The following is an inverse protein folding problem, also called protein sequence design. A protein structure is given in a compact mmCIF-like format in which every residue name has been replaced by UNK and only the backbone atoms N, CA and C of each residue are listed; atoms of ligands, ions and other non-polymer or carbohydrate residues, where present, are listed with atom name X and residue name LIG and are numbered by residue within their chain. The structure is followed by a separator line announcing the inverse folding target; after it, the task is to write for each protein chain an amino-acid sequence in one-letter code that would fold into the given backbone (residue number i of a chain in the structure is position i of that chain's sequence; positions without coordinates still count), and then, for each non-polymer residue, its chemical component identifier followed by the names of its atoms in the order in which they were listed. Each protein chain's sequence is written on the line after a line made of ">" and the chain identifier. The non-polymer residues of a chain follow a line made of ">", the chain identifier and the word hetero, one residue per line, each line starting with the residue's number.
data_IF_349994679702
#
_entry.id   IF_349994679702
#
_cell.length_a   1.000
_cell.length_b   1.000
_cell.length_c   1.000
_cell.angle_alpha   90.00
_cell.angle_beta   90.00
_cell.angle_gamma   90.00
#
_symmetry.space_group_name_H-M   'P 1'
#
loop_
_entity.id
_entity.type
_entity.pdbx_description
1 polymer ?
#
# COMPACT_ATOMS: atom_id res chain seq x y z
N UNK A 1 -28.25 5.06 12.02
CA UNK A 1 -27.19 4.19 12.03
C UNK A 1 -26.91 4.37 10.51
N UNK A 2 -25.75 4.48 9.89
CA UNK A 2 -25.17 4.40 8.90
C UNK A 2 -24.88 2.94 8.38
N UNK A 3 -25.65 2.33 7.33
CA UNK A 3 -24.77 0.97 6.90
C UNK A 3 -23.88 0.98 6.03
N UNK A 4 -22.57 0.47 6.60
CA UNK A 4 -21.36 0.38 5.84
C UNK A 4 -20.86 -1.01 5.52
N UNK A 5 -21.88 -1.63 4.92
CA UNK A 5 -21.73 -2.79 4.43
C UNK A 5 -20.78 -2.83 2.88
N UNK A 6 -19.13 -2.82 3.54
CA UNK A 6 -18.17 -3.86 3.17
C UNK A 6 -17.69 -4.20 1.85
N UNK A 7 -18.90 -3.71 0.81
CA UNK A 7 -17.95 -4.27 -0.47
C UNK A 7 -17.18 -3.23 -0.99
N UNK A 8 -15.68 -2.99 -0.20
CA UNK A 8 -14.50 -2.47 -0.92
C UNK A 8 -14.18 -3.17 -2.16
N UNK A 9 -14.31 -2.50 -3.26
CA UNK A 9 -13.87 -3.01 -4.52
C UNK A 9 -12.71 -3.11 -3.85
N UNK A 10 -12.01 -4.65 -4.00
CA UNK A 10 -10.44 -4.94 -3.32
C UNK A 10 -9.80 -4.06 -4.19
N UNK A 11 -8.99 -3.21 -4.15
CA UNK A 11 -7.52 -2.13 -4.32
C UNK A 11 -6.85 -3.41 -5.00
N UNK A 12 -6.47 -3.48 -5.89
CA UNK A 12 -5.59 -4.53 -6.60
C UNK A 12 -4.26 -4.73 -5.53
N UNK A 13 -4.07 -5.96 -4.87
CA UNK A 13 -2.86 -6.51 -3.70
C UNK A 13 -1.98 -5.46 -4.22
N UNK A 14 -0.93 -5.01 -5.69
CA UNK A 14 -0.06 -4.02 -5.73
C UNK A 14 0.35 -2.85 -5.54
N UNK A 15 -1.46 -2.30 -5.63
CA UNK A 15 -1.67 -0.43 -5.06
C UNK A 15 -1.28 -0.23 -3.71
N UNK A 16 -2.08 -1.42 -2.50
CA UNK A 16 -2.06 -1.16 -1.41
C UNK A 16 -0.71 -1.53 -0.91
N UNK A 17 0.11 -2.59 -1.80
CA UNK A 17 1.71 -2.62 -1.29
C UNK A 17 2.29 -1.26 -2.07
N UNK A 18 2.23 -0.64 -3.05
CA UNK A 18 3.23 0.41 -3.36
C UNK A 18 2.29 1.34 -2.36
N UNK A 19 1.47 1.89 -2.23
CA UNK A 19 0.92 2.84 -0.89
C UNK A 19 1.58 2.48 0.59
N UNK A 20 1.51 1.48 0.92
CA UNK A 20 2.33 1.59 2.12
C UNK A 20 3.67 1.34 2.32
N UNK A 21 4.41 0.83 0.92
CA UNK A 21 5.84 1.04 0.35
C UNK A 21 6.24 2.23 0.72
N UNK A 22 5.54 3.54 -0.55
CA UNK A 22 5.61 4.78 -0.49
C UNK A 22 5.46 5.31 0.80
N UNK A 23 5.03 5.20 1.72
CA UNK A 23 4.41 5.82 3.28
C UNK A 23 5.35 6.14 3.90
N UNK A 24 5.85 4.30 3.93
CA UNK A 24 7.54 3.82 5.05
C UNK A 24 8.40 4.37 4.61
N UNK A 25 9.01 4.50 3.20
CA UNK A 25 9.62 5.23 2.57
C UNK A 25 9.93 6.79 3.41
N UNK A 26 8.63 7.84 3.41
CA UNK A 26 8.79 8.89 4.05
C UNK A 26 9.08 8.71 5.89
N UNK A 27 8.92 8.28 6.24
CA UNK A 27 8.82 7.98 7.97
C UNK A 27 8.74 6.81 8.55
N UNK A 28 9.10 5.49 9.28
CA UNK A 28 8.58 4.95 10.14
C UNK A 28 7.27 5.29 10.71
N UNK A 29 5.92 4.04 10.15
CA UNK A 29 5.17 4.23 11.11
C UNK A 29 4.31 2.62 11.68
N UNK A 30 3.59 2.83 12.37
CA UNK A 30 3.02 1.57 12.57
C UNK A 30 1.64 1.48 11.96
N UNK A 31 1.02 0.32 11.65
CA UNK A 31 -0.16 -0.41 10.82
C UNK A 31 -0.76 0.16 10.86
N UNK A 32 -1.95 0.87 12.14
CA UNK A 32 -2.87 1.98 12.77
C UNK A 32 -2.49 3.31 12.28
N UNK A 33 -1.48 4.10 11.96
CA UNK A 33 -1.02 5.20 11.29
C UNK A 33 -1.25 5.01 9.99
N UNK A 34 -0.77 3.78 9.32
CA UNK A 34 -0.88 3.04 7.62
C UNK A 34 -2.65 3.80 7.33
N UNK A 35 -3.50 2.98 8.05
CA UNK A 35 -4.82 3.08 7.84
C UNK A 35 -5.23 4.37 8.12
N UNK A 36 -5.03 4.94 8.91
CA UNK A 36 -5.64 6.60 9.23
C UNK A 36 -5.19 7.32 8.03
N UNK A 37 -3.91 7.12 7.75
CA UNK A 37 -3.69 8.11 6.82
C UNK A 37 -4.18 7.62 5.77
N UNK A 38 -4.18 6.49 5.03
CA UNK A 38 -4.84 5.88 3.60
C UNK A 38 -6.73 6.56 3.95
N UNK A 39 -7.24 6.69 5.03
CA UNK A 39 -8.77 6.69 5.38
C UNK A 39 -8.86 8.22 5.11
N UNK A 40 -7.92 8.61 5.78
CA UNK A 40 -7.78 10.38 5.46
C UNK A 40 -7.74 11.02 4.48
N UNK A 41 -6.29 10.58 3.50
CA UNK A 41 -6.04 11.01 2.04
C UNK A 41 -7.47 10.16 1.44
N UNK A 42 -7.65 9.37 1.55
CA UNK A 42 -9.16 9.27 0.41
C UNK A 42 -10.55 9.75 0.95
N UNK A 43 -10.20 11.07 2.20
CA UNK A 43 -11.81 11.51 2.50
C UNK A 43 -12.78 10.68 3.38
N UNK A 44 -12.40 9.61 3.73
CA UNK A 44 -13.30 8.43 4.34
C UNK A 44 -13.87 7.68 3.07
N UNK A 45 -13.49 7.55 1.80
CA UNK A 45 -13.69 7.39 0.68
C UNK A 45 -13.50 5.45 0.77
N UNK A 46 -12.70 5.50 1.01
CA UNK A 46 -11.87 4.04 1.58
C UNK A 46 -10.61 3.79 2.59
N UNK A 47 -11.26 2.86 3.53
CA UNK A 47 -10.44 2.25 5.11
C UNK A 47 -9.66 1.00 4.45
N UNK A 48 -9.05 0.76 4.43
CA UNK A 48 -8.05 -0.46 4.08
C UNK A 48 -8.25 -1.23 5.71
N UNK A 49 -9.00 -2.52 5.56
CA UNK A 49 -8.87 -3.39 7.41
C UNK A 49 -7.37 -3.78 7.35
N UNK A 50 -7.87 -4.06 8.83
CA UNK A 50 -6.05 -4.23 9.51
C UNK A 50 -5.93 -5.44 9.09
N UNK A 51 -6.93 -6.56 8.58
CA UNK A 51 -6.54 -7.92 7.84
C UNK A 51 -5.77 -7.70 6.33
N UNK A 52 -5.78 -6.56 5.74
CA UNK A 52 -5.23 -6.38 4.75
C UNK A 52 -3.81 -5.73 4.92
N UNK A 53 -3.55 -4.93 6.03
CA UNK A 53 -2.79 -4.44 6.51
C UNK A 53 -1.24 -4.89 7.02
N UNK A 54 -1.73 -5.64 7.82
CA UNK A 54 -0.15 -6.71 8.99
C UNK A 54 -0.26 -7.68 8.31
N UNK A 55 -0.52 -8.53 7.31
CA UNK A 55 -0.17 -9.29 6.50
C UNK A 55 0.71 -9.02 5.42
N UNK A 56 0.52 -7.77 4.83
CA UNK A 56 0.78 -7.06 4.07
C UNK A 56 2.42 -6.55 4.47
N UNK A 57 2.30 -6.03 5.86
CA UNK A 57 3.78 -5.63 6.61
C UNK A 57 4.46 -6.62 6.84
N UNK A 58 4.18 -7.51 7.56
CA UNK A 58 5.00 -9.22 7.56
C UNK A 58 5.34 -9.45 6.57
N UNK A 59 4.46 -9.58 5.39
CA UNK A 59 5.25 -10.03 3.93
C UNK A 59 6.27 -9.41 3.57
N UNK A 60 6.35 -8.12 3.92
CA UNK A 60 7.43 -6.92 3.52
C UNK A 60 8.26 -6.80 3.97
N UNK A 61 8.15 -7.07 5.87
CA UNK A 61 9.34 -7.55 6.72
C UNK A 61 10.48 -8.84 6.25
N UNK A 62 9.42 -10.09 5.98
CA UNK A 62 9.93 -11.38 5.85
C UNK A 62 10.89 -11.30 4.56
N UNK A 63 10.55 -10.46 3.64
CA UNK A 63 11.25 -9.76 1.94
C UNK A 63 12.32 -9.09 2.47
N UNK A 64 12.57 -8.24 3.87
CA UNK A 64 13.50 -7.43 3.91
C UNK A 64 13.07 -6.01 3.59
N UNK A 65 11.98 -5.71 2.55
CA UNK A 65 11.63 -4.45 2.21
C UNK A 65 11.61 -3.66 3.14
N UNK A 66 11.05 -3.97 4.44
CA UNK A 66 10.69 -3.09 5.52
C UNK A 66 11.63 -4.14 7.01
N UNK A 67 11.54 -3.44 7.88
CA UNK A 67 12.35 -3.71 8.88
C UNK A 67 11.36 -3.24 9.97
N UNK A 68 10.98 -4.29 11.57
CA UNK A 68 10.36 -3.78 12.28
C UNK A 68 11.43 -2.77 13.12
N UNK A 69 10.88 -2.23 13.88
CA UNK A 69 11.91 -1.00 15.03
C UNK A 69 11.11 -1.50 16.58
N UNK A 70 12.08 -1.57 17.15
CA UNK A 70 12.09 -1.95 18.53
C UNK A 70 10.17 -1.04 19.29
N UNK A 71 9.81 -1.89 20.00
CA UNK A 71 8.47 -1.30 20.49
C UNK A 71 8.76 0.37 21.25
N UNK A 72 8.32 1.14 21.15
CA UNK A 72 8.31 2.18 21.61
C UNK A 72 7.38 2.13 23.30
N UNK A 73 7.34 3.51 23.95
CA UNK A 73 7.00 3.46 25.26
C UNK A 73 5.27 2.80 25.03
N UNK A 74 5.02 3.11 24.05
CA UNK A 74 3.30 3.32 23.63
C UNK A 74 2.84 1.64 23.45
N UNK A 75 3.90 0.62 23.02
CA UNK A 75 3.98 -0.79 22.86
C UNK A 75 3.28 -1.08 21.10
N UNK A 76 3.08 -0.22 20.49
CA UNK A 76 3.61 -0.19 19.20
C UNK A 76 4.38 -0.61 18.22
N UNK A 77 4.09 -1.94 17.50
CA UNK A 77 5.06 -1.96 16.51
C UNK A 77 4.89 -1.32 15.07
N UNK A 78 6.55 0.01 14.82
CA UNK A 78 6.52 0.07 13.94
C UNK A 78 7.22 -0.37 12.72
N UNK A 79 7.21 0.31 11.54
CA UNK A 79 8.03 -0.63 10.76
C UNK A 79 8.93 0.70 10.06
N UNK A 80 10.27 0.46 9.05
CA UNK A 80 10.56 1.40 8.81
C UNK A 80 11.14 0.84 7.28
N UNK A 81 11.26 1.83 6.68
CA UNK A 81 12.17 1.47 4.87
C UNK A 81 13.19 0.64 4.94
N UNK A 82 13.70 -0.07 4.10
CA UNK A 82 15.28 -0.89 3.83
C UNK A 82 15.85 -0.16 2.43
N UNK A 83 17.00 -0.47 2.04
CA UNK A 83 17.18 -0.37 0.89
C UNK A 83 16.90 -0.73 -0.08
N UNK A 84 16.78 -2.34 -0.07
CA UNK A 84 15.76 -3.33 -0.70
C UNK A 84 14.48 -2.88 -1.01
N UNK A 85 13.88 -2.40 -0.27
CA UNK A 85 12.48 -1.71 -0.24
C UNK A 85 12.25 -0.15 -1.33
N UNK A 86 13.67 -0.06 -1.92
CA UNK A 86 13.80 1.15 -2.47
C UNK A 86 13.74 0.44 -3.71
N UNK A 87 14.54 -0.50 -4.24
CA UNK A 87 15.09 -0.61 -5.42
C UNK A 87 13.53 -1.88 -5.88
N UNK A 88 12.68 -2.50 -4.91
CA UNK A 88 11.58 -3.21 -4.94
C UNK A 88 10.34 -2.04 -5.56
N UNK A 89 10.39 -1.14 -5.10
CA UNK A 89 9.63 0.63 -5.01
C UNK A 89 9.41 0.70 -6.58
N UNK A 90 11.04 0.98 -6.66
CA UNK A 90 11.24 1.67 -8.56
C UNK A 90 11.31 0.30 -9.40
N UNK A 91 11.24 -0.66 -9.29
CA UNK A 91 10.82 -2.05 -10.25
C UNK A 91 9.09 -1.78 -10.45
N UNK A 92 8.53 -1.62 -9.07
CA UNK A 92 6.78 -1.65 -9.26
C UNK A 92 6.59 -0.20 -9.83
N UNK A 93 7.38 1.01 -9.63
CA UNK A 93 7.06 2.27 -10.35
C UNK A 93 6.96 1.77 -12.17
N UNK A 94 8.49 1.46 -12.49
CA UNK A 94 8.63 1.07 -13.73
C UNK A 94 7.69 -0.11 -14.75
N UNK A 95 7.27 -0.71 -13.77
CA UNK A 95 6.17 -1.61 -14.47
C UNK A 95 4.97 -1.10 -14.32
N UNK A 96 4.94 -0.02 -13.37
CA UNK A 96 3.16 0.76 -13.57
C UNK A 96 3.49 1.53 -14.89
N UNK A 97 4.58 2.91 -14.78
CA UNK A 97 4.73 3.47 -16.38
C UNK A 97 4.31 2.18 -17.72
N UNK A 98 4.87 1.20 -17.66
CA UNK A 98 5.06 0.57 -19.13
C UNK A 98 3.43 -0.04 -18.88
N UNK A 99 2.76 -0.31 -17.88
CA UNK A 99 1.27 -0.91 -17.82
C UNK A 99 0.58 0.01 -18.56
N UNK A 100 1.03 1.38 -18.29
CA UNK A 100 0.23 2.55 -18.46
C UNK A 100 0.29 2.70 -19.70
N UNK A 101 1.47 2.66 -20.90
CA UNK A 101 1.74 2.81 -21.71
C UNK A 101 0.96 1.51 -22.89
N UNK A 102 1.52 0.73 -22.36
CA UNK A 102 0.69 -0.68 -22.81
C UNK A 102 -0.95 -0.30 -23.16
N UNK A 103 -1.76 0.01 -21.93
CA UNK A 103 -2.68 0.23 -22.12
C UNK A 103 -3.64 1.32 -23.05
N UNK A 104 -2.74 2.00 -22.82
CA UNK A 104 -3.31 3.77 -23.57
C UNK A 104 -2.90 3.33 -24.94
N UNK A 105 -1.56 2.10 -25.22
CA UNK A 105 -1.82 1.45 -26.62
C UNK A 105 -2.97 0.86 -26.95
N UNK A 106 -3.41 0.28 -26.28
CA UNK A 106 -4.70 -0.93 -26.08
C UNK A 106 -6.44 -0.16 -26.23
N UNK A 107 -6.16 0.88 -25.31
CA UNK A 107 -7.45 1.94 -25.51
C UNK A 107 -7.97 1.72 -26.61
N UNK A 108 -7.93 1.98 -27.92
CA UNK A 108 -8.57 2.15 -28.66
C UNK A 108 -9.31 1.32 -29.03
N UNK A 109 -8.77 -0.14 -28.71
CA UNK A 109 -9.13 -1.48 -29.09
C UNK A 109 -10.49 -2.01 -28.31
N UNK A 110 -10.31 -1.49 -26.96
CA UNK A 110 -11.40 -1.95 -25.99
C UNK A 110 -12.59 -0.90 -26.16
N UNK A 111 -12.47 0.61 -26.57
CA UNK A 111 -13.22 1.52 -26.75
C UNK A 111 -14.15 1.79 -28.36
N UNK A 112 -14.03 0.90 -29.01
CA UNK A 112 -14.34 0.96 -30.68
C UNK A 112 -14.77 -0.67 -30.22
N UNK A 113 -16.48 -0.49 -29.90
CA UNK A 113 -17.26 -1.61 -29.50
C UNK A 113 -19.09 -0.95 -29.36
#
# INVERSE_FOLDING_TARGET
>A
MSNHDGRTVGLPRGLLRFLVLNMLREKPMSGTEIVAIIEKQTEGNWKPSSGSIYPLLAWLSDKGFTKELPKEQDGLKRYSYTTLGNKFLKEQLILAEDFQKKMEFLAPLLVKG
#
